data_IF_002264271840
#
_entry.id   IF_002264271840
#
_cell.length_a   1.000
_cell.length_b   1.000
_cell.length_c   1.000
_cell.angle_alpha   90.00
_cell.angle_beta   90.00
_cell.angle_gamma   90.00
#
_symmetry.space_group_name_H-M   'P 1'
#
loop_
_entity.id
_entity.type
_entity.pdbx_description
1 polymer ?
#
# COMPACT_ATOMS: atom_id res chain seq x y z
N UNK A 1 24.21 61.96 0.79
CA UNK A 1 25.20 63.33 1.49
C UNK A 1 25.13 64.13 -0.09
N UNK A 2 24.44 64.61 -0.26
CA UNK A 2 23.84 65.51 -1.31
C UNK A 2 23.24 67.02 -0.65
N UNK A 3 22.76 66.99 0.48
CA UNK A 3 21.94 67.90 1.32
C UNK A 3 23.67 69.01 2.21
N UNK A 4 24.49 68.13 2.55
CA UNK A 4 25.73 69.04 2.95
C UNK A 4 26.81 69.95 1.60
N UNK A 5 26.16 69.94 0.53
CA UNK A 5 27.31 70.36 -0.49
C UNK A 5 26.58 72.14 -0.60
N UNK A 6 25.43 72.15 0.14
CA UNK A 6 25.05 73.59 -0.19
C UNK A 6 25.09 74.48 1.25
N UNK A 7 25.84 73.65 2.18
CA UNK A 7 26.28 74.43 3.71
C UNK A 7 27.25 75.18 3.32
N UNK A 8 26.76 76.77 3.83
CA UNK A 8 27.71 77.62 3.93
C UNK A 8 28.98 77.49 5.18
N UNK A 9 30.23 78.18 4.71
CA UNK A 9 31.03 78.19 6.06
C UNK A 9 31.07 78.06 7.40
N UNK A 10 30.11 78.88 7.38
CA UNK A 10 29.45 79.58 9.04
C UNK A 10 28.19 78.34 9.70
N UNK A 11 27.71 77.99 8.26
CA UNK A 11 26.60 76.43 9.14
C UNK A 11 27.02 75.28 9.21
N UNK A 12 28.22 74.97 8.47
CA UNK A 12 29.12 73.73 8.84
C UNK A 12 29.96 74.08 10.38
N UNK A 13 30.58 75.07 10.51
CA UNK A 13 31.18 75.71 11.80
C UNK A 13 30.16 75.10 12.77
N UNK A 14 28.65 76.11 12.94
CA UNK A 14 27.72 75.59 13.91
C UNK A 14 27.14 74.18 14.07
N UNK A 15 27.23 73.28 12.76
CA UNK A 15 26.57 71.68 12.64
C UNK A 15 28.08 71.33 13.18
N UNK A 16 29.49 71.56 13.34
CA UNK A 16 30.49 70.44 13.73
C UNK A 16 30.42 70.91 15.24
N UNK A 17 29.96 72.06 15.75
CA UNK A 17 30.07 72.58 17.41
C UNK A 17 28.46 71.87 17.83
N UNK A 18 27.69 71.70 17.26
CA UNK A 18 26.76 71.19 18.17
C UNK A 18 25.72 69.66 17.47
N UNK A 19 26.20 68.59 18.41
CA UNK A 19 25.91 66.85 17.76
C UNK A 19 24.73 66.85 17.91
N UNK A 20 23.88 67.85 18.32
CA UNK A 20 22.22 67.14 18.15
C UNK A 20 22.21 68.31 16.67
N UNK A 21 22.95 68.91 16.00
CA UNK A 21 22.33 69.19 14.64
C UNK A 21 22.98 67.54 13.74
N UNK A 22 23.88 67.23 14.11
CA UNK A 22 24.75 65.97 13.34
C UNK A 22 23.45 65.32 13.79
N UNK A 23 22.78 64.86 14.99
CA UNK A 23 21.89 63.48 15.05
C UNK A 23 20.73 63.51 14.03
N UNK A 24 20.31 65.31 13.78
CA UNK A 24 19.29 65.09 13.48
C UNK A 24 19.51 65.18 11.76
N UNK A 25 20.45 65.45 11.24
CA UNK A 25 20.84 64.83 9.91
C UNK A 25 20.67 63.52 9.88
N UNK A 26 21.52 62.90 11.05
CA UNK A 26 21.52 61.59 10.41
C UNK A 26 20.10 60.86 10.78
N UNK A 27 19.06 61.19 11.32
CA UNK A 27 17.79 60.49 11.49
C UNK A 27 17.08 61.40 10.10
N UNK A 28 17.58 62.38 9.48
CA UNK A 28 16.59 62.74 8.33
C UNK A 28 17.25 62.08 6.73
N UNK A 29 18.51 61.01 7.34
CA UNK A 29 18.78 60.42 5.83
C UNK A 29 17.51 59.20 5.39
N UNK A 30 17.51 59.06 4.76
CA UNK A 30 16.24 58.27 4.25
C UNK A 30 16.66 56.83 4.45
N UNK A 31 17.77 56.53 4.71
CA UNK A 31 18.02 55.21 5.60
C UNK A 31 18.21 54.80 6.85
N UNK A 32 17.93 55.94 7.43
CA UNK A 32 17.61 55.73 8.87
C UNK A 32 16.10 56.30 9.37
N UNK A 33 15.74 57.16 8.59
CA UNK A 33 14.19 57.70 8.61
C UNK A 33 13.26 56.57 8.10
N UNK A 34 13.41 55.31 7.24
CA UNK A 34 12.47 54.12 6.61
C UNK A 34 12.86 52.91 7.45
N UNK A 35 13.93 52.54 8.28
CA UNK A 35 14.12 51.58 9.40
C UNK A 35 13.07 51.32 10.52
N UNK A 36 12.52 52.26 11.11
CA UNK A 36 11.23 51.85 11.82
C UNK A 36 10.09 51.05 11.21
N UNK A 37 9.64 52.02 9.60
CA UNK A 37 8.67 51.16 8.49
C UNK A 37 8.93 50.28 8.38
N UNK A 38 10.39 49.55 7.57
CA UNK A 38 11.05 48.51 7.15
C UNK A 38 10.91 47.12 8.31
N UNK A 39 10.97 47.82 10.11
CA UNK A 39 10.97 46.99 11.04
C UNK A 39 9.32 46.58 11.30
N UNK A 40 8.25 47.80 11.13
CA UNK A 40 6.79 47.17 11.42
C UNK A 40 6.30 46.79 9.93
N UNK A 41 6.55 46.12 9.23
CA UNK A 41 6.68 46.02 8.12
C UNK A 41 6.78 44.15 8.47
N UNK A 42 8.04 44.22 8.67
CA UNK A 42 8.77 42.64 9.08
C UNK A 42 8.27 42.41 10.04
N UNK A 43 7.82 43.20 10.74
CA UNK A 43 7.13 42.43 12.30
C UNK A 43 5.81 42.19 12.28
N UNK A 44 4.97 43.03 11.45
CA UNK A 44 3.10 42.46 11.03
C UNK A 44 3.55 41.03 10.02
N UNK A 45 4.45 41.21 9.20
CA UNK A 45 4.89 39.79 8.12
C UNK A 45 5.10 38.97 9.22
N UNK A 46 6.19 38.78 10.13
CA UNK A 46 6.80 37.85 11.27
C UNK A 46 4.94 37.48 12.10
N UNK A 47 4.49 38.31 12.52
CA UNK A 47 3.02 37.96 13.34
C UNK A 47 2.34 37.29 12.41
N UNK A 48 2.30 37.99 11.26
CA UNK A 48 0.61 37.19 10.45
C UNK A 48 1.31 35.69 10.27
N UNK A 49 2.43 35.38 9.89
CA UNK A 49 3.39 34.15 10.17
C UNK A 49 2.89 33.28 11.25
N UNK A 50 3.45 33.66 12.17
CA UNK A 50 3.35 33.11 13.23
C UNK A 50 1.77 32.61 13.32
N UNK A 51 1.04 33.88 13.34
CA UNK A 51 -0.59 33.53 13.51
C UNK A 51 -0.98 32.04 12.88
N UNK A 52 -0.27 32.33 11.33
CA UNK A 52 -0.70 31.41 10.24
C UNK A 52 -0.70 30.05 10.57
N UNK A 53 0.39 29.51 11.06
CA UNK A 53 1.20 28.26 11.21
C UNK A 53 0.74 28.03 12.79
N UNK A 54 0.63 28.42 14.07
CA UNK A 54 -0.22 28.18 15.03
C UNK A 54 -2.09 27.93 14.75
N UNK A 55 -2.72 28.39 13.12
CA UNK A 55 -3.68 28.25 13.42
C UNK A 55 -3.88 26.87 11.93
N UNK A 56 -2.88 26.69 11.94
CA UNK A 56 -2.29 25.31 11.26
C UNK A 56 -2.29 23.89 12.07
N UNK A 57 -1.26 24.38 12.81
CA UNK A 57 -1.03 23.38 13.41
C UNK A 57 -2.29 22.84 14.14
N UNK A 58 -3.24 22.89 14.71
CA UNK A 58 -4.40 21.66 15.21
C UNK A 58 -4.65 20.84 14.01
N UNK A 59 -4.99 21.19 12.62
CA UNK A 59 -5.49 20.99 11.59
C UNK A 59 -4.47 19.81 11.22
N UNK A 60 -3.36 20.09 10.85
CA UNK A 60 -2.23 18.94 10.47
C UNK A 60 -1.82 17.64 11.78
N UNK A 61 -2.42 18.40 13.16
CA UNK A 61 -2.13 17.52 14.22
C UNK A 61 -3.21 16.68 14.36
N UNK A 62 -4.29 16.68 13.70
CA UNK A 62 -5.78 16.36 13.62
C UNK A 62 -5.70 15.02 12.15
N UNK A 63 -5.28 15.54 11.24
CA UNK A 63 -5.11 15.13 10.07
C UNK A 63 -3.98 13.81 10.09
N UNK A 64 -2.65 14.05 11.27
CA UNK A 64 -1.70 13.14 11.31
C UNK A 64 -2.37 11.90 12.18
N UNK A 65 -3.08 12.38 13.46
CA UNK A 65 -3.79 11.58 14.15
C UNK A 65 -5.02 10.56 13.85
N UNK A 66 -5.97 10.88 12.75
CA UNK A 66 -6.07 10.28 11.75
C UNK A 66 -6.12 9.52 10.87
N UNK A 67 -4.75 9.85 10.06
CA UNK A 67 -4.09 8.94 9.52
C UNK A 67 -3.34 7.94 10.14
N UNK A 68 -2.66 8.29 11.29
CA UNK A 68 -2.14 7.01 11.94
C UNK A 68 -3.41 6.61 12.68
N UNK A 69 -4.45 6.64 12.83
CA UNK A 69 -5.51 5.71 13.46
C UNK A 69 -5.68 5.06 12.14
N UNK A 70 -6.29 5.17 10.42
CA UNK A 70 -6.66 4.77 10.04
C UNK A 70 -5.34 3.71 8.98
N UNK A 71 -4.44 3.84 9.21
CA UNK A 71 -3.35 3.39 9.24
C UNK A 71 -3.18 1.93 10.25
N UNK A 72 -3.24 2.04 11.51
CA UNK A 72 -3.28 1.01 12.60
C UNK A 72 -4.56 -0.08 12.39
N UNK A 73 -5.67 0.81 12.05
CA UNK A 73 -6.82 -0.26 11.71
C UNK A 73 -6.70 -0.66 10.44
N UNK A 74 -5.78 -0.28 9.49
CA UNK A 74 -5.80 -0.94 8.15
C UNK A 74 -4.86 -2.19 8.32
N UNK A 75 -3.56 -1.85 9.38
CA UNK A 75 -2.57 -2.83 9.39
C UNK A 75 -3.45 -4.12 10.41
N UNK A 76 -4.79 -4.12 10.81
CA UNK A 76 -5.14 -4.83 12.10
C UNK A 76 -5.94 -5.53 10.43
N UNK A 77 -6.29 -5.49 10.21
CA UNK A 77 -7.18 -5.62 9.47
C UNK A 77 -6.44 -6.71 8.24
N UNK A 78 -5.57 -5.83 7.81
CA UNK A 78 -4.62 -6.78 6.78
C UNK A 78 -4.04 -8.09 7.49
N UNK A 79 -3.75 -7.97 9.02
CA UNK A 79 -2.96 -8.95 9.62
C UNK A 79 -4.49 -10.05 9.64
N UNK A 80 -5.38 -9.93 10.16
CA UNK A 80 -6.28 -10.64 10.05
C UNK A 80 -6.82 -11.38 8.65
N UNK A 81 -7.06 -10.85 7.60
CA UNK A 81 -7.33 -11.15 6.55
C UNK A 81 -6.18 -12.28 5.81
N UNK A 82 -4.55 -11.60 6.11
CA UNK A 82 -3.88 -13.16 5.77
C UNK A 82 -3.30 -13.82 7.26
N UNK A 83 -4.04 -13.96 8.32
CA UNK A 83 -4.36 -14.76 9.29
C UNK A 83 -5.55 -15.58 8.27
N UNK A 84 -6.60 -15.19 8.26
CA UNK A 84 -7.95 -16.38 7.57
C UNK A 84 -7.28 -16.59 6.36
N UNK A 85 -6.80 -16.11 5.27
CA UNK A 85 -5.73 -16.90 4.13
C UNK A 85 -4.96 -17.86 4.10
N UNK A 86 -4.36 -17.78 5.48
CA UNK A 86 -3.53 -19.04 5.61
C UNK A 86 -4.60 -20.20 6.49
N UNK A 87 -5.42 -19.94 7.20
CA UNK A 87 -6.13 -20.94 7.69
C UNK A 87 -6.64 -21.18 5.97
N UNK A 88 -7.54 -20.51 5.41
CA UNK A 88 -7.89 -20.91 3.85
C UNK A 88 -7.13 -22.38 3.41
N UNK A 89 -5.61 -21.76 3.50
CA UNK A 89 -4.65 -22.18 2.01
C UNK A 89 -4.71 -23.49 2.98
N UNK A 90 -3.79 -23.05 4.02
CA UNK A 90 -4.11 -24.83 4.97
C UNK A 90 -5.55 -26.12 4.97
N UNK A 91 -6.57 -25.17 5.22
CA UNK A 91 -7.57 -26.45 4.74
C UNK A 91 -8.07 -26.67 3.40
N UNK A 92 -7.31 -25.68 2.50
CA UNK A 92 -7.29 -25.82 1.01
C UNK A 92 -6.25 -26.70 0.68
N UNK A 93 -5.03 -26.95 1.23
CA UNK A 93 -4.47 -28.07 0.72
C UNK A 93 -4.62 -29.40 1.47
N UNK A 94 -5.04 -29.26 2.66
CA UNK A 94 -5.97 -30.88 3.45
C UNK A 94 -6.80 -31.07 2.77
N UNK A 95 -7.72 -30.15 1.90
CA UNK A 95 -8.98 -31.00 1.01
C UNK A 95 -8.50 -30.40 -0.76
N UNK A 96 -7.11 -30.51 -1.25
CA UNK A 96 -6.81 -30.51 -2.50
C UNK A 96 -7.20 -32.17 -2.74
N UNK A 97 -7.73 -31.61 -4.28
CA UNK A 97 -8.54 -32.66 -4.72
C UNK A 97 -7.08 -34.44 -4.95
N UNK A 98 -6.47 -33.63 -5.30
CA UNK A 98 -5.16 -34.56 -5.31
C UNK A 98 -4.91 -35.21 -3.70
N UNK A 99 -4.94 -34.74 -2.41
CA UNK A 99 -4.64 -35.67 -1.78
C UNK A 99 -6.09 -36.37 -1.26
N UNK A 100 -7.40 -35.76 -1.51
CA UNK A 100 -8.58 -36.15 -1.88
C UNK A 100 -8.69 -37.86 -2.28
N UNK A 101 -8.15 -37.53 -3.62
CA UNK A 101 -7.84 -38.27 -4.44
C UNK A 101 -6.58 -40.03 -3.95
N UNK A 102 -5.42 -39.53 -3.49
CA UNK A 102 -4.73 -40.39 -2.83
C UNK A 102 -5.47 -41.30 -1.52
N UNK A 103 -6.34 -40.68 -0.66
CA UNK A 103 -6.89 -40.81 0.46
C UNK A 103 -7.72 -41.64 0.32
N UNK A 104 -8.67 -41.31 -1.13
CA UNK A 104 -9.43 -42.34 -1.03
C UNK A 104 -8.92 -43.63 -2.21
N UNK A 105 -7.84 -43.52 -2.99
CA UNK A 105 -7.04 -44.82 -3.40
C UNK A 105 -6.78 -45.73 -2.39
N UNK A 106 -6.18 -44.90 -0.72
CA UNK A 106 -5.97 -45.80 0.41
C UNK A 106 -6.54 -46.37 0.67
N UNK A 107 -8.08 -45.43 1.29
CA UNK A 107 -9.41 -45.88 1.95
C UNK A 107 -9.89 -47.49 1.03
N UNK A 108 -9.82 -47.17 -0.53
CA UNK A 108 -10.25 -48.26 -1.52
C UNK A 108 -9.10 -49.60 -1.34
N UNK A 109 -8.35 -49.43 -1.47
CA UNK A 109 -7.17 -50.84 -1.41
C UNK A 109 -7.10 -51.22 0.42
N UNK A 110 -7.83 -50.38 1.26
CA UNK A 110 -7.49 -50.96 2.75
C UNK A 110 -8.74 -51.81 3.03
N UNK A 111 -10.10 -51.29 2.52
CA UNK A 111 -11.16 -51.89 2.17
C UNK A 111 -10.81 -53.63 1.18
N UNK A 112 -10.31 -53.31 0.02
CA UNK A 112 -10.18 -54.43 -0.57
C UNK A 112 -9.44 -55.54 0.65
N UNK A 113 -8.14 -55.12 1.14
CA UNK A 113 -7.49 -56.00 1.84
C UNK A 113 -8.34 -56.73 3.42
N UNK A 114 -9.13 -55.73 3.78
CA UNK A 114 -10.04 -56.08 4.71
C UNK A 114 -10.66 -57.35 4.30
N UNK A 115 -11.55 -56.88 2.99
CA UNK A 115 -12.24 -58.12 2.31
C UNK A 115 -11.36 -59.52 2.31
N UNK A 116 -10.20 -59.06 1.72
CA UNK A 116 -9.30 -60.52 1.16
C UNK A 116 -8.74 -60.87 2.67
N UNK A 117 -8.72 -60.62 3.73
CA UNK A 117 -8.29 -61.23 5.28
C UNK A 117 -9.72 -62.20 5.94
N UNK A 118 -10.98 -61.47 5.48
CA UNK A 118 -12.11 -61.96 5.50
C UNK A 118 -12.13 -62.97 4.91
N UNK A 119 -11.68 -63.29 3.78
CA UNK A 119 -11.69 -64.21 2.92
C UNK A 119 -10.65 -65.36 3.38
N UNK A 120 -9.66 -65.21 3.51
CA UNK A 120 -8.90 -65.94 4.35
C UNK A 120 -9.18 -66.85 5.69
N UNK A 121 -9.78 -65.57 6.63
CA UNK A 121 -9.83 -66.13 8.05
C UNK A 121 -11.12 -67.41 7.60
N UNK A 122 -12.24 -67.45 6.66
CA UNK A 122 -12.99 -68.34 6.41
C UNK A 122 -12.04 -70.01 5.52
N UNK A 123 -11.34 -69.23 4.70
CA UNK A 123 -10.73 -70.53 4.12
C UNK A 123 -9.58 -71.17 5.14
N UNK A 124 -9.58 -70.59 6.37
CA UNK A 124 -8.80 -71.42 7.39
C UNK A 124 -9.63 -72.03 8.66
N UNK A 125 -11.37 -72.01 8.13
CA UNK A 125 -11.72 -72.22 9.05
C UNK A 125 -12.10 -71.07 10.27
N UNK A 126 -11.69 -70.66 10.19
CA UNK A 126 -11.80 -69.18 11.29
C UNK A 126 -13.12 -68.65 11.86
N UNK A 127 -14.19 -68.55 10.55
CA UNK A 127 -15.53 -67.91 10.37
C UNK A 127 -16.46 -69.07 10.07
N UNK A 128 -17.77 -68.50 10.44
CA UNK A 128 -18.66 -69.30 10.05
C UNK A 128 -19.42 -68.59 9.03
N UNK A 129 -19.93 -69.21 7.66
CA UNK A 129 -20.39 -69.11 6.70
C UNK A 129 -21.49 -68.28 7.07
N UNK A 130 -22.50 -68.24 7.80
CA UNK A 130 -23.10 -67.23 7.56
C UNK A 130 -22.31 -65.83 8.29
N UNK A 131 -21.69 -65.49 9.15
CA UNK A 131 -20.57 -64.45 9.15
C UNK A 131 -19.85 -63.67 8.06
N UNK A 132 -19.58 -64.86 7.34
CA UNK A 132 -18.27 -64.69 6.32
C UNK A 132 -19.82 -64.07 4.91
N UNK A 133 -20.32 -64.35 4.92
CA UNK A 133 -21.78 -63.99 3.72
C UNK A 133 -21.57 -62.77 4.39
N UNK A 134 -22.37 -61.84 5.41
CA UNK A 134 -22.35 -60.85 5.92
C UNK A 134 -21.08 -60.16 6.03
N UNK A 135 -20.29 -60.06 6.66
CA UNK A 135 -19.38 -59.26 6.95
C UNK A 135 -18.58 -59.32 5.54
N UNK A 136 -18.03 -60.10 4.71
CA UNK A 136 -17.63 -60.30 3.26
C UNK A 136 -18.38 -59.32 2.14
N UNK A 137 -19.92 -59.48 2.46
CA UNK A 137 -20.64 -58.93 1.13
C UNK A 137 -20.60 -57.33 1.59
N UNK A 138 -20.76 -57.21 3.01
CA UNK A 138 -20.58 -55.66 3.15
C UNK A 138 -19.04 -54.87 2.94
N UNK A 139 -18.09 -55.52 3.27
CA UNK A 139 -16.69 -55.24 3.11
C UNK A 139 -16.07 -54.87 1.63
N UNK A 140 -16.90 -55.73 0.70
CA UNK A 140 -16.37 -56.18 -0.41
C UNK A 140 -17.81 -54.46 -1.18
N UNK A 141 -18.85 -54.41 -1.07
CA UNK A 141 -19.76 -53.63 -1.58
C UNK A 141 -18.63 -52.18 -1.20
N UNK A 142 -18.12 -52.13 -0.35
CA UNK A 142 -17.59 -51.02 0.22
C UNK A 142 -16.28 -50.78 -0.61
N UNK A 143 -15.39 -51.52 -0.57
CA UNK A 143 -14.37 -51.45 -1.71
C UNK A 143 -14.64 -51.04 -3.09
N UNK A 144 -15.54 -51.83 -3.79
CA UNK A 144 -16.01 -51.37 -4.80
C UNK A 144 -16.53 -50.10 -5.27
N UNK A 145 -17.55 -49.61 -3.91
CA UNK A 145 -17.95 -48.77 -4.10
C UNK A 145 -16.81 -47.48 -3.89
N UNK A 146 -16.09 -47.29 -3.04
CA UNK A 146 -14.64 -46.70 -3.24
C UNK A 146 -13.92 -47.05 -4.56
N UNK A 147 -13.72 -47.94 -4.85
CA UNK A 147 -12.53 -47.78 -6.18
C UNK A 147 -13.49 -47.38 -7.28
N UNK A 148 -14.75 -47.74 -7.65
CA UNK A 148 -16.02 -46.41 -8.66
C UNK A 148 -15.39 -44.95 -8.63
N UNK A 149 -16.21 -44.85 -6.84
CA UNK A 149 -15.42 -43.24 -7.12
C UNK A 149 -14.18 -42.41 -7.08
N UNK A 150 -13.41 -43.66 -7.01
CA UNK A 150 -11.79 -43.04 -6.76
C UNK A 150 -11.75 -42.68 -8.62
N UNK A 151 -11.98 -43.53 -9.35
CA UNK A 151 -11.68 -43.87 -10.58
C UNK A 151 -12.10 -42.66 -11.14
N UNK A 152 -13.82 -42.63 -11.22
CA UNK A 152 -14.48 -41.14 -11.08
C UNK A 152 -13.76 -39.92 -11.04
N UNK A 153 -13.28 -39.71 -10.08
CA UNK A 153 -12.62 -38.68 -9.54
C UNK A 153 -11.24 -38.09 -10.05
N UNK A 154 -10.19 -39.42 -10.66
CA UNK A 154 -9.12 -39.33 -11.30
C UNK A 154 -9.68 -38.80 -12.54
N UNK A 155 -10.38 -39.63 -13.23
CA UNK A 155 -11.40 -39.02 -14.77
C UNK A 155 -11.65 -37.39 -14.41
N UNK A 156 -12.34 -36.85 -12.97
CA UNK A 156 -12.76 -35.76 -13.27
C UNK A 156 -11.27 -34.87 -13.50
N UNK A 157 -10.30 -35.08 -12.46
CA UNK A 157 -8.89 -34.49 -12.43
C UNK A 157 -8.25 -34.12 -13.76
N UNK A 158 -8.24 -35.56 -14.31
CA UNK A 158 -7.81 -36.34 -15.90
C UNK A 158 -8.12 -34.46 -16.76
N UNK A 159 -9.73 -34.70 -16.79
CA UNK A 159 -10.57 -33.50 -17.61
C UNK A 159 -10.16 -32.35 -17.27
N UNK A 160 -10.01 -31.79 -16.53
CA UNK A 160 -9.71 -30.83 -15.86
C UNK A 160 -8.31 -30.09 -16.38
N UNK A 161 -7.48 -31.04 -16.14
CA UNK A 161 -5.82 -30.57 -16.13
C UNK A 161 -5.77 -30.83 -18.26
N UNK A 162 -6.65 -31.34 -18.80
CA UNK A 162 -6.67 -31.00 -20.23
C UNK A 162 -8.02 -30.58 -20.50
N UNK A 163 -8.17 -29.17 -20.56
CA UNK A 163 -9.22 -28.45 -21.37
C UNK A 163 -8.78 -28.86 -22.79
N UNK A 164 -10.45 -29.48 -23.74
CA UNK A 164 -10.06 -29.86 -24.86
C UNK A 164 -9.79 -28.30 -25.48
N UNK A 165 -8.48 -28.46 -26.36
CA UNK A 165 -8.29 -27.38 -27.30
C UNK A 165 -9.42 -26.80 -28.00
N UNK A 166 -10.41 -25.72 -27.05
CA UNK A 166 -10.96 -25.39 -28.19
C UNK A 166 -10.35 -24.70 -29.68
N UNK A 167 -10.69 -25.14 -30.56
CA UNK A 167 -9.86 -24.29 -31.57
C UNK A 167 -10.31 -22.58 -31.69
N UNK A 168 -9.02 -22.18 -31.98
CA UNK A 168 -9.27 -20.76 -32.06
C UNK A 168 -9.53 -19.97 -33.14
N UNK A 169 -11.03 -19.59 -32.78
CA UNK A 169 -11.13 -19.15 -34.31
C UNK A 169 -10.20 -17.41 -34.59
N UNK A 170 -9.51 -17.28 -35.48
CA UNK A 170 -8.69 -16.20 -36.06
C UNK A 170 -9.66 -14.98 -36.29
N UNK A 171 -9.10 -13.88 -35.87
CA UNK A 171 -9.54 -12.68 -36.00
C UNK A 171 -10.25 -11.78 -35.05
N UNK A 172 -9.50 -11.13 -34.39
CA UNK A 172 -10.31 -9.21 -34.25
C UNK A 172 -8.82 -8.14 -34.21
N UNK A 173 -8.85 -8.10 -35.72
CA UNK A 173 -8.27 -6.34 -36.01
C UNK A 173 -7.05 -5.62 -35.29
N UNK A 174 -6.35 -5.41 -35.94
CA UNK A 174 -5.23 -4.48 -35.78
C UNK A 174 -5.62 -3.13 -35.21
N UNK A 175 -4.94 -2.42 -34.05
CA UNK A 175 -5.41 -1.15 -33.18
C UNK A 175 -3.92 -0.57 -34.18
N UNK A 176 -3.52 0.03 -34.11
CA UNK A 176 -2.28 0.89 -34.88
C UNK A 176 -1.84 1.61 -33.60
N UNK A 177 0.16 1.16 -33.53
CA UNK A 177 0.82 1.85 -32.43
C UNK A 177 0.40 3.53 -32.46
N UNK A 178 0.37 4.12 -31.09
CA UNK A 178 1.07 5.12 -30.70
C UNK A 178 1.41 5.20 -28.99
N UNK A 179 2.73 5.18 -29.29
CA UNK A 179 3.77 6.04 -28.50
C UNK A 179 3.00 6.50 -27.08
N UNK A 180 3.70 6.03 -26.25
CA UNK A 180 3.36 6.52 -24.16
C UNK A 180 4.19 7.49 -24.26
N UNK A 181 3.09 8.25 -23.09
CA UNK A 181 3.25 8.46 -22.21
C UNK A 181 2.47 9.00 -20.83
N UNK A 182 3.45 8.99 -19.65
CA UNK A 182 2.33 9.01 -18.63
C UNK A 182 1.95 10.14 -18.22
N UNK A 183 0.89 10.04 -17.18
CA UNK A 183 0.00 11.06 -16.88
C UNK A 183 0.56 12.08 -15.56
N UNK A 184 0.87 12.99 -16.07
CA UNK A 184 1.41 14.31 -15.10
C UNK A 184 -0.20 15.10 -15.17
N UNK A 185 -0.22 15.95 -13.64
CA UNK A 185 -1.56 16.50 -13.78
C UNK A 185 -1.52 17.92 -14.48
N UNK A 186 -2.12 18.56 -14.70
CA UNK A 186 -2.96 19.18 -15.46
C UNK A 186 -2.45 20.72 -14.59
N UNK A 187 -1.50 21.86 -15.92
CA UNK A 187 -0.85 23.00 -15.11
C UNK A 187 -2.21 24.02 -14.74
N UNK A 188 -1.96 24.75 -13.79
CA UNK A 188 -3.10 25.88 -13.44
C UNK A 188 -2.51 26.92 -14.35
N UNK A 189 -3.68 27.75 -14.30
CA UNK A 189 -3.55 29.18 -14.83
C UNK A 189 -2.42 29.76 -14.60
N UNK A 190 -1.84 30.87 -15.28
CA UNK A 190 -0.96 31.76 -14.13
C UNK A 190 -1.87 33.41 -13.45
N UNK A 191 -1.27 33.25 -12.39
CA UNK A 191 -2.00 34.59 -11.41
C UNK A 191 -0.52 35.38 -11.91
N UNK A 192 -0.89 36.75 -12.27
CA UNK A 192 -0.18 37.91 -12.69
C UNK A 192 0.29 38.22 -11.03
N UNK A 193 1.84 38.15 -11.18
CA UNK A 193 2.59 39.18 -9.88
C UNK A 193 3.65 37.94 -9.01
N UNK A 194 3.86 36.95 -9.51
CA UNK A 194 4.73 36.15 -8.65
C UNK A 194 5.98 35.69 -9.48
N UNK A 195 7.26 36.10 -8.96
CA UNK A 195 8.44 36.16 -9.60
C UNK A 195 8.50 34.55 -9.38
N UNK A 196 9.12 33.75 -9.88
CA UNK A 196 9.82 32.22 -9.69
C UNK A 196 10.32 31.87 -9.04
N UNK A 197 10.85 30.94 -7.54
CA UNK A 197 11.68 30.21 -7.28
C UNK A 197 13.03 30.04 -7.63
N UNK A 198 14.13 30.39 -7.11
CA UNK A 198 15.46 29.84 -7.69
C UNK A 198 15.12 28.53 -7.12
N UNK A 199 15.23 27.73 -8.14
CA UNK A 199 15.37 26.10 -7.75
C UNK A 199 16.82 25.86 -6.93
N UNK A 200 16.97 25.55 -5.81
CA UNK A 200 18.39 24.89 -5.82
C UNK A 200 18.04 24.59 -3.92
N UNK A 201 17.34 23.43 -3.78
CA UNK A 201 17.85 22.87 -2.61
C UNK A 201 18.40 21.15 -2.26
N UNK A 202 19.42 20.69 -2.29
CA UNK A 202 19.52 19.08 -2.33
C UNK A 202 19.49 18.99 -0.78
N UNK A 203 18.74 17.84 -0.53
CA UNK A 203 18.65 16.77 0.16
C UNK A 203 19.76 16.11 0.70
N UNK A 204 20.14 16.26 2.07
CA UNK A 204 21.33 15.44 2.40
C UNK A 204 20.81 14.00 3.01
N UNK A 205 21.12 13.02 2.42
CA UNK A 205 21.15 11.66 2.63
C UNK A 205 21.70 11.10 4.38
N UNK A 206 21.04 10.98 5.28
CA UNK A 206 21.86 10.38 6.67
C UNK A 206 22.02 8.29 6.24
N UNK A 207 23.10 8.35 5.93
CA UNK A 207 23.54 7.56 6.19
C UNK A 207 24.32 7.55 7.83
#
# INVERSE_FOLDING_TARGET
MQNLRHYTDDQLKSLLSDDSQIDSLIDALPQVSQLPSEREVKLAQSKSMAECNLSMEPQVQEARAKLSKTYTEALKTKQEVESLKEKLDNVAENRSLDVVSALLQAASREAEDESEKIAEQFANGQVEIAEFVRTFEEKRKLAHKRKVKSEKLAEILRSQVYPPAAANPPNRQSHPAAHGSTPYPVAYPPIPGRAPPIGNFGYPSFG
#
